data_IF_941635436203
#
_entry.id   IF_941635436203
#
_cell.length_a   1.000
_cell.length_b   1.000
_cell.length_c   1.000
_cell.angle_alpha   90.00
_cell.angle_beta   90.00
_cell.angle_gamma   90.00
#
_symmetry.space_group_name_H-M   'P 1'
#
loop_
_entity.id
_entity.type
_entity.pdbx_description
1 polymer ?
#
# COMPACT_ATOMS: atom_id res chain seq x y z
N UNK A 1 -22.12 20.24 38.67
CA UNK A 1 -21.20 20.33 39.09
C UNK A 1 -19.69 19.54 38.42
N UNK A 2 -19.35 20.08 37.94
CA UNK A 2 -17.95 19.13 37.13
C UNK A 2 -17.13 18.75 38.00
N UNK A 3 -17.39 17.44 38.65
CA UNK A 3 -16.16 16.67 39.65
C UNK A 3 -14.96 16.05 38.94
N UNK A 4 -13.82 16.46 39.17
CA UNK A 4 -12.34 16.30 38.39
C UNK A 4 -11.85 15.32 38.03
N UNK A 5 -10.87 14.75 37.52
CA UNK A 5 -10.89 13.73 37.27
C UNK A 5 -9.90 12.54 38.43
N UNK A 6 -9.10 13.79 38.91
CA UNK A 6 -8.59 13.25 40.46
C UNK A 6 -9.49 13.36 41.88
N UNK A 7 -10.31 13.74 42.08
CA UNK A 7 -11.19 13.74 42.80
C UNK A 7 -11.94 12.06 43.70
N UNK A 8 -12.11 12.72 44.83
CA UNK A 8 -12.93 11.10 45.17
C UNK A 8 -14.66 11.16 44.47
N UNK A 9 -14.17 9.78 43.83
CA UNK A 9 -15.91 9.86 43.18
C UNK A 9 -17.45 9.94 44.34
N UNK A 10 -18.47 10.22 43.29
CA UNK A 10 -19.30 10.39 44.31
C UNK A 10 -20.22 9.49 44.74
N UNK A 11 -19.99 8.39 44.63
CA UNK A 11 -20.14 6.83 44.27
C UNK A 11 -20.41 6.86 45.94
N UNK A 12 -19.57 7.18 46.86
CA UNK A 12 -19.08 6.50 48.20
C UNK A 12 -18.02 5.94 48.30
N UNK A 13 -17.61 5.35 46.89
CA UNK A 13 -16.18 3.94 46.76
C UNK A 13 -14.80 4.66 47.44
N UNK A 14 -15.04 5.87 47.77
CA UNK A 14 -13.33 5.62 48.66
C UNK A 14 -12.27 5.91 47.16
N UNK A 15 -13.19 5.60 45.68
CA UNK A 15 -11.76 5.82 44.67
C UNK A 15 -11.89 7.31 44.14
N UNK A 16 -10.63 7.13 43.70
CA UNK A 16 -10.51 8.70 42.19
C UNK A 16 -11.90 8.06 41.41
N UNK A 17 -12.24 9.18 41.06
CA UNK A 17 -13.42 9.53 39.74
C UNK A 17 -12.93 8.48 38.50
N UNK A 18 -11.40 9.14 38.10
CA UNK A 18 -10.98 8.08 37.40
C UNK A 18 -10.96 6.74 36.98
N UNK A 19 -10.68 6.07 38.35
CA UNK A 19 -10.65 4.90 38.16
C UNK A 19 -12.29 4.33 38.57
N UNK A 20 -13.25 5.39 39.42
CA UNK A 20 -14.72 4.34 39.46
C UNK A 20 -15.30 4.46 37.96
N UNK A 21 -15.51 5.65 37.84
CA UNK A 21 -16.99 6.09 36.72
C UNK A 21 -15.87 6.60 35.30
N UNK A 22 -14.91 6.55 35.51
CA UNK A 22 -13.90 7.07 34.35
C UNK A 22 -13.00 6.16 33.95
N UNK A 23 -12.81 4.94 34.71
CA UNK A 23 -11.98 3.61 34.27
C UNK A 23 -11.88 3.85 32.48
N UNK A 24 -11.19 4.41 31.67
CA UNK A 24 -10.69 4.15 30.47
C UNK A 24 -10.42 2.31 30.55
N UNK A 25 -11.18 1.17 29.99
CA UNK A 25 -10.55 -0.02 29.57
C UNK A 25 -9.27 0.22 28.69
N UNK A 26 -8.33 -0.28 29.52
CA UNK A 26 -7.10 -0.02 29.19
C UNK A 26 -6.88 -1.58 27.90
N UNK A 27 -6.99 -0.82 26.73
CA UNK A 27 -6.96 -1.58 25.26
C UNK A 27 -5.67 -1.84 25.31
N UNK A 28 -4.62 -1.54 26.16
CA UNK A 28 -3.17 -1.89 26.20
C UNK A 28 -2.89 -3.63 25.80
N UNK A 29 -3.66 -4.24 26.00
CA UNK A 29 -3.82 -5.98 26.05
C UNK A 29 -3.99 -6.12 24.54
N UNK A 30 -5.06 -5.19 24.22
CA UNK A 30 -5.76 -5.62 22.84
C UNK A 30 -5.14 -4.59 21.56
N UNK A 31 -3.97 -3.59 22.04
CA UNK A 31 -3.31 -3.49 21.70
C UNK A 31 -1.76 -4.03 20.90
N UNK A 32 -1.30 -4.59 22.56
CA UNK A 32 -0.36 -5.10 21.85
C UNK A 32 -0.47 -6.59 21.58
N UNK A 33 -1.87 -6.97 21.83
CA UNK A 33 -2.19 -8.04 20.59
C UNK A 33 -2.02 -7.82 19.41
N UNK A 34 -2.39 -6.84 18.45
CA UNK A 34 -2.55 -6.25 17.55
C UNK A 34 -1.26 -6.27 16.54
N UNK A 35 -0.22 -5.12 18.12
CA UNK A 35 1.07 -5.48 17.54
C UNK A 35 1.96 -6.56 17.37
N UNK A 36 1.22 -7.40 17.95
CA UNK A 36 2.22 -9.06 18.29
C UNK A 36 1.76 -9.62 16.82
N UNK A 37 0.67 -9.23 15.99
CA UNK A 37 -0.02 -9.79 15.22
C UNK A 37 0.87 -9.11 13.46
N UNK A 38 0.85 -8.12 14.07
CA UNK A 38 2.07 -6.98 12.88
C UNK A 38 3.13 -7.57 12.49
N UNK A 39 3.83 -7.52 14.10
CA UNK A 39 5.18 -8.38 13.71
C UNK A 39 5.86 -10.05 13.45
N UNK A 40 4.38 -10.56 14.01
CA UNK A 40 4.40 -11.98 13.59
C UNK A 40 4.61 -11.74 11.66
N UNK A 41 3.71 -11.09 11.36
CA UNK A 41 3.48 -11.05 9.66
C UNK A 41 4.44 -10.57 8.94
N UNK A 42 5.25 -9.60 9.37
CA UNK A 42 6.75 -9.32 9.20
C UNK A 42 7.27 -10.36 9.30
N UNK A 43 8.14 -10.60 10.61
CA UNK A 43 8.60 -11.86 10.30
C UNK A 43 8.86 -12.85 9.54
N UNK A 44 7.36 -13.50 9.49
CA UNK A 44 7.25 -14.88 8.86
C UNK A 44 7.18 -14.06 7.06
N UNK A 45 6.91 -13.30 6.89
CA UNK A 45 7.45 -12.32 5.20
C UNK A 45 8.29 -12.40 4.84
N UNK A 46 9.61 -11.88 5.99
CA UNK A 46 10.76 -11.82 5.71
C UNK A 46 11.51 -13.08 5.70
N UNK A 47 11.01 -14.32 6.84
CA UNK A 47 11.69 -15.48 6.40
C UNK A 47 11.27 -16.64 5.74
N UNK A 48 10.15 -16.38 5.44
CA UNK A 48 9.22 -17.30 4.45
C UNK A 48 9.22 -16.72 2.88
N UNK A 49 8.99 -15.58 2.51
CA UNK A 49 8.64 -14.93 1.65
C UNK A 49 9.73 -14.99 0.48
N UNK A 50 10.68 -16.16 0.66
CA UNK A 50 11.66 -16.55 -0.66
C UNK A 50 11.53 -18.00 -1.28
N UNK A 51 10.60 -18.41 -0.84
CA UNK A 51 9.38 -19.88 -1.01
C UNK A 51 8.66 -19.26 -2.72
N UNK A 52 8.44 -18.31 -2.54
CA UNK A 52 7.16 -17.71 -3.65
C UNK A 52 7.65 -17.68 -5.29
N UNK A 53 9.57 -17.24 -5.36
CA UNK A 53 10.26 -17.49 -6.36
C UNK A 53 10.81 -18.92 -6.45
N UNK A 54 10.85 -19.87 -5.53
CA UNK A 54 11.22 -20.98 -6.31
C UNK A 54 10.53 -21.66 -7.60
N UNK A 55 10.66 -21.08 -8.66
CA UNK A 55 10.88 -21.81 -10.00
C UNK A 55 10.77 -23.57 -9.61
N UNK A 56 9.99 -24.16 -9.56
CA UNK A 56 9.46 -25.33 -9.79
C UNK A 56 9.93 -25.68 -11.23
N UNK A 57 11.34 -26.16 -10.98
CA UNK A 57 11.62 -26.41 -12.44
C UNK A 57 11.03 -28.42 -12.95
N UNK A 58 9.90 -28.28 -12.90
CA UNK A 58 9.37 -29.40 -13.42
C UNK A 58 9.44 -29.49 -14.81
N UNK A 59 10.65 -30.05 -15.06
CA UNK A 59 10.91 -30.48 -16.71
C UNK A 59 10.06 -31.30 -17.35
N UNK A 60 9.22 -30.17 -18.37
CA UNK A 60 8.09 -31.01 -19.45
C UNK A 60 8.88 -30.16 -20.10
N UNK A 61 9.66 -31.31 -21.18
CA UNK A 61 10.42 -31.06 -22.24
C UNK A 61 9.92 -30.59 -23.36
N UNK A 62 9.62 -29.30 -23.40
CA UNK A 62 9.03 -28.73 -24.53
C UNK A 62 10.34 -27.30 -24.45
N UNK A 63 11.76 -27.39 -25.19
CA UNK A 63 12.32 -26.21 -25.37
C UNK A 63 12.34 -24.78 -25.34
N UNK A 64 13.05 -24.14 -24.13
CA UNK A 64 12.82 -22.46 -24.14
C UNK A 64 12.99 -21.53 -25.75
N UNK A 65 12.35 -21.35 -26.73
CA UNK A 65 12.84 -20.17 -27.13
C UNK A 65 12.94 -18.96 -26.78
N UNK A 66 14.05 -18.36 -26.30
CA UNK A 66 14.92 -16.93 -25.80
C UNK A 66 13.62 -16.08 -25.73
N UNK A 67 12.75 -16.08 -24.44
CA UNK A 67 11.72 -15.13 -24.42
C UNK A 67 12.21 -13.59 -24.85
N UNK A 68 12.17 -13.46 -26.28
CA UNK A 68 12.21 -11.77 -26.84
C UNK A 68 11.33 -10.84 -26.18
N UNK A 69 12.17 -9.85 -25.96
CA UNK A 69 11.55 -8.80 -25.57
C UNK A 69 10.40 -8.08 -26.50
N UNK A 70 9.51 -8.74 -26.88
CA UNK A 70 8.66 -8.43 -28.18
C UNK A 70 7.57 -8.18 -27.63
N UNK A 71 7.18 -7.83 -26.41
CA UNK A 71 6.55 -6.46 -25.74
C UNK A 71 6.38 -4.83 -25.95
N UNK A 72 7.43 -4.27 -26.26
CA UNK A 72 7.88 -2.70 -26.86
C UNK A 72 6.28 -2.77 -28.10
N UNK A 73 6.13 -3.68 -28.47
CA UNK A 73 5.57 -3.73 -29.48
C UNK A 73 3.96 -3.14 -29.32
N UNK A 74 3.43 -3.69 -28.02
CA UNK A 74 1.71 -2.94 -27.75
C UNK A 74 1.98 -1.35 -27.44
N UNK A 75 2.48 -0.94 -27.57
CA UNK A 75 2.71 0.60 -27.56
C UNK A 75 2.94 1.56 -28.69
N UNK A 76 2.54 1.00 -30.08
CA UNK A 76 3.36 1.30 -31.38
C UNK A 76 1.99 2.28 -31.48
N UNK A 77 2.28 3.56 -31.87
CA UNK A 77 1.73 4.54 -32.53
C UNK A 77 0.52 4.26 -33.45
N UNK A 78 -0.66 5.02 -33.22
CA UNK A 78 -1.81 4.37 -33.87
C UNK A 78 -1.27 4.76 -35.50
N UNK A 79 -1.22 3.52 -36.52
CA UNK A 79 -1.38 4.17 -37.90
C UNK A 79 -1.87 5.16 -38.43
N UNK A 80 -1.10 6.16 -39.17
CA UNK A 80 -1.80 7.74 -38.99
C UNK A 80 -1.12 8.77 -39.29
N UNK A 81 -0.80 9.86 -39.59
CA UNK A 81 -0.74 10.76 -39.55
C UNK A 81 -1.32 11.64 -38.36
N UNK A 82 -0.13 11.92 -37.63
CA UNK A 82 0.70 12.68 -36.59
C UNK A 82 -0.80 13.94 -36.50
N UNK A 83 -2.11 13.96 -35.54
CA UNK A 83 -2.12 15.71 -35.73
C UNK A 83 -2.03 16.47 -35.53
N UNK A 84 -2.25 17.78 -36.56
CA UNK A 84 -1.61 18.92 -36.47
C UNK A 84 -1.53 19.47 -35.37
N UNK A 85 -0.67 19.54 -34.64
CA UNK A 85 0.45 20.34 -33.46
C UNK A 85 0.17 19.04 -32.05
N UNK A 86 0.00 17.96 -32.78
CA UNK A 86 0.21 17.20 -31.77
C UNK A 86 1.40 16.14 -31.93
N UNK A 87 2.05 15.89 -30.51
CA UNK A 87 3.12 14.59 -30.18
C UNK A 87 2.93 13.41 -29.23
N UNK A 88 3.60 12.43 -29.55
CA UNK A 88 3.08 10.60 -29.43
C UNK A 88 4.24 10.57 -28.20
N UNK A 89 3.45 10.70 -27.28
CA UNK A 89 4.82 9.68 -26.35
C UNK A 89 4.07 8.15 -26.27
N UNK A 90 5.56 7.71 -26.22
CA UNK A 90 5.51 6.75 -26.19
C UNK A 90 5.50 5.67 -24.92
N UNK A 91 6.19 6.45 -23.85
CA UNK A 91 6.06 5.93 -22.38
C UNK A 91 4.44 5.59 -22.16
N UNK A 92 3.38 6.35 -22.37
CA UNK A 92 1.86 6.94 -22.12
C UNK A 92 1.21 6.54 -23.25
N UNK A 93 1.06 6.16 -24.25
CA UNK A 93 0.43 5.73 -24.83
C UNK A 93 -0.69 6.75 -25.67
N UNK A 94 -0.14 8.16 -25.05
CA UNK A 94 -0.77 8.84 -25.78
C UNK A 94 -0.34 10.01 -26.62
N UNK A 95 -1.21 11.43 -27.54
CA UNK A 95 -1.19 12.83 -27.49
C UNK A 95 -1.28 13.68 -26.78
N UNK A 96 0.07 14.29 -26.85
CA UNK A 96 0.29 16.05 -26.45
C UNK A 96 -0.18 16.52 -27.20
N UNK A 97 -0.48 17.96 -26.93
CA UNK A 97 -0.47 19.01 -27.71
C UNK A 97 0.73 19.93 -27.03
N UNK A 98 1.32 20.50 -28.64
CA UNK A 98 2.19 21.06 -28.48
C UNK A 98 1.81 22.35 -27.81
N UNK A 99 2.64 23.17 -27.02
CA UNK A 99 2.28 24.08 -25.94
C UNK A 99 2.96 25.41 -27.32
N UNK A 100 2.08 26.16 -27.79
CA UNK A 100 2.41 27.19 -28.74
C UNK A 100 2.56 28.55 -28.13
N UNK A 101 3.18 28.52 -26.66
CA UNK A 101 3.86 29.53 -26.41
C UNK A 101 5.64 29.49 -27.14
N UNK A 102 5.43 30.65 -28.06
CA UNK A 102 6.09 31.81 -27.90
C UNK A 102 6.19 32.57 -29.32
N UNK A 103 5.11 33.61 -29.13
CA UNK A 103 4.47 34.87 -29.84
C UNK A 103 5.26 35.23 -28.64
N UNK A 104 6.72 36.43 -29.62
CA UNK A 104 7.02 37.52 -29.26
C UNK A 104 8.30 37.41 -29.61
#
# INVERSE_FOLDING_TARGET
MKTGRNEICHCGSGKKFKQCHQLRKNSQSTQLLYLAFISMAIVTTFFFGNEIFKPTDTSSSLSPKPFSIENTQTLKRPKGDAPPGKIWSVEHGHWHNKNNENTH
#
